data_IF_304197252404
#
_entry.id   IF_304197252404
#
_cell.length_a   1.000
_cell.length_b   1.000
_cell.length_c   1.000
_cell.angle_alpha   90.00
_cell.angle_beta   90.00
_cell.angle_gamma   90.00
#
_symmetry.space_group_name_H-M   'P 1'
#
loop_
_entity.id
_entity.type
_entity.pdbx_description
1 polymer ?
#
# COMPACT_ATOMS: atom_id res chain seq x y z
N UNK A 1 -8.71 18.18 -9.58
CA UNK A 1 -7.38 18.29 -8.61
C UNK A 1 -6.56 18.17 -10.35
N UNK A 2 -5.77 19.02 -10.46
CA UNK A 2 -4.93 18.68 -11.66
C UNK A 2 -3.27 17.32 -11.03
N UNK A 3 -3.62 16.04 -11.95
CA UNK A 3 -3.26 15.27 -11.68
C UNK A 3 -1.40 15.21 -11.99
N UNK A 4 -0.80 16.28 -11.32
CA UNK A 4 0.30 16.17 -11.87
C UNK A 4 1.90 15.43 -11.04
N UNK A 5 1.45 13.72 -11.67
CA UNK A 5 1.74 12.48 -10.94
C UNK A 5 3.42 12.81 -11.87
N UNK A 6 3.70 13.97 -12.84
CA UNK A 6 4.87 14.37 -13.71
C UNK A 6 6.20 13.96 -12.98
N UNK A 7 6.19 14.24 -11.73
CA UNK A 7 6.95 14.03 -10.17
C UNK A 7 7.35 13.19 -10.36
N UNK A 8 6.32 11.74 -10.16
CA UNK A 8 7.04 10.28 -10.44
C UNK A 8 8.30 10.41 -11.48
N UNK A 9 9.06 9.04 -11.30
CA UNK A 9 9.91 8.41 -11.90
C UNK A 9 9.00 7.07 -13.13
N UNK A 10 9.12 7.06 -14.20
CA UNK A 10 8.39 6.35 -15.01
C UNK A 10 9.25 5.10 -14.77
N UNK A 11 8.81 4.02 -15.06
CA UNK A 11 9.43 2.93 -15.63
C UNK A 11 10.02 1.84 -14.30
N UNK A 12 10.11 2.75 -13.33
CA UNK A 12 10.41 2.33 -11.76
C UNK A 12 9.25 2.41 -10.66
N UNK A 13 9.47 1.33 -9.51
CA UNK A 13 8.78 1.29 -8.06
C UNK A 13 9.31 1.02 -7.14
N UNK A 14 8.93 0.95 -6.05
CA UNK A 14 9.24 0.17 -4.74
C UNK A 14 8.35 -0.70 -4.16
N UNK A 15 8.92 -2.21 -4.47
CA UNK A 15 8.05 -3.34 -3.70
C UNK A 15 8.50 -3.43 -2.31
N UNK A 16 7.43 -3.46 -1.53
CA UNK A 16 7.68 -4.07 0.01
C UNK A 16 6.81 -5.00 -0.19
N UNK A 17 7.38 -6.36 1.24
CA UNK A 17 6.63 -7.23 1.23
C UNK A 17 6.37 -6.54 2.76
N UNK A 18 5.12 -6.63 3.13
CA UNK A 18 4.64 -6.28 4.32
C UNK A 18 4.07 -7.34 5.08
N UNK A 19 4.35 -7.44 6.58
CA UNK A 19 3.54 -8.51 7.35
C UNK A 19 2.93 -7.48 8.20
N UNK A 20 1.31 -7.33 8.16
CA UNK A 20 0.40 -6.53 8.71
C UNK A 20 -0.05 -7.72 9.88
N UNK A 21 0.12 -7.21 10.93
CA UNK A 21 -0.90 -7.36 12.48
C UNK A 21 -1.54 -6.35 13.03
N UNK A 22 -2.17 -7.25 14.34
CA UNK A 22 -3.10 -5.95 14.48
C UNK A 22 -2.08 -4.71 15.11
N UNK A 23 -2.61 -3.77 14.31
CA UNK A 23 -1.85 -2.25 14.62
C UNK A 23 -0.95 -1.70 14.54
N UNK A 24 0.03 -3.08 13.76
CA UNK A 24 1.58 -3.37 13.44
C UNK A 24 1.62 -3.36 12.07
N UNK A 25 2.36 -2.79 11.31
CA UNK A 25 3.25 -3.42 9.72
C UNK A 25 4.53 -2.85 9.66
N UNK A 26 5.00 -4.33 9.85
CA UNK A 26 6.45 -4.57 9.42
C UNK A 26 6.90 -4.90 8.13
N UNK A 27 8.12 -4.55 7.48
CA UNK A 27 9.02 -4.58 6.10
C UNK A 27 9.23 -5.57 6.47
N UNK A 28 8.80 -7.01 5.59
CA UNK A 28 9.88 -7.73 5.36
C UNK A 28 10.95 -8.25 4.01
N UNK A 29 10.52 -7.77 3.16
CA UNK A 29 11.66 -7.32 2.04
C UNK A 29 10.77 -5.75 1.65
N UNK A 30 12.25 -5.64 0.85
CA UNK A 30 11.72 -4.33 -0.23
C UNK A 30 13.20 -4.33 -1.45
N UNK A 31 12.30 -4.12 -2.56
CA UNK A 31 13.01 -4.22 -3.84
C UNK A 31 12.99 -3.05 -4.90
N UNK A 32 13.76 -2.33 -5.18
CA UNK A 32 13.40 -1.84 -6.98
C UNK A 32 13.15 -2.55 -8.07
N UNK A 33 11.74 -1.78 -8.27
CA UNK A 33 11.85 -2.73 -9.48
C UNK A 33 11.34 -2.11 -10.75
N UNK A 34 11.94 -2.40 -12.33
CA UNK A 34 12.24 -1.48 -12.92
C UNK A 34 10.82 -1.61 -13.95
N UNK A 35 10.00 -1.90 -13.57
CA UNK A 35 8.88 -1.61 -14.46
C UNK A 35 7.45 -0.78 -14.03
N UNK A 36 6.79 -0.05 -14.97
CA UNK A 36 5.84 0.81 -14.53
C UNK A 36 5.26 -0.04 -14.00
N UNK A 37 4.39 0.79 -12.97
CA UNK A 37 2.69 0.82 -12.38
C UNK A 37 2.06 0.97 -13.15
N UNK A 38 0.96 -0.31 -13.32
CA UNK A 38 0.05 0.15 -13.70
C UNK A 38 -1.33 0.65 -12.90
N UNK A 39 -2.12 1.53 -13.39
CA UNK A 39 -3.09 2.41 -12.40
C UNK A 39 -4.43 1.04 -12.03
N UNK A 40 -5.19 1.28 -11.14
CA UNK A 40 -6.10 -0.09 -11.08
C UNK A 40 -7.70 1.02 -11.97
N UNK A 41 -8.03 0.62 -12.31
CA UNK A 41 -9.48 1.02 -12.93
C UNK A 41 -10.39 1.23 -12.34
N UNK A 42 -10.34 -0.71 -11.53
CA UNK A 42 -11.94 -0.85 -10.47
C UNK A 42 -11.34 -1.32 -8.64
N UNK A 43 -12.27 -0.97 -8.22
CA UNK A 43 -11.94 -1.54 -7.11
C UNK A 43 -12.11 -3.30 -6.98
N UNK A 44 -10.93 -3.89 -5.84
CA UNK A 44 -11.13 -5.40 -6.41
C UNK A 44 -11.10 -5.70 -4.58
N UNK A 45 -12.13 -5.85 -4.01
CA UNK A 45 -12.65 -6.12 -2.64
C UNK A 45 -11.95 -5.14 -1.50
N UNK A 46 -12.19 -5.72 -0.53
CA UNK A 46 -12.20 -4.36 0.57
C UNK A 46 -10.98 -3.77 1.49
N UNK A 47 -10.34 -4.71 0.93
CA UNK A 47 -8.54 -4.00 1.51
C UNK A 47 -8.11 -2.83 0.74
N UNK A 48 -8.11 -2.05 1.24
CA UNK A 48 -7.54 -0.37 0.76
C UNK A 48 -5.81 -0.31 0.96
N UNK A 49 -4.81 0.20 0.19
CA UNK A 49 -3.64 0.18 0.55
C UNK A 49 -3.83 1.27 -0.18
N UNK A 50 -3.45 2.93 0.62
CA UNK A 50 -3.65 4.54 0.13
C UNK A 50 -2.07 4.76 0.27
N UNK A 51 -1.15 5.46 -0.91
CA UNK A 51 0.10 5.83 -0.63
C UNK A 51 -0.33 7.04 -0.78
N UNK A 52 0.11 7.99 -0.13
CA UNK A 52 0.50 9.55 0.22
C UNK A 52 1.41 9.92 -0.09
N UNK A 53 1.66 11.13 -0.85
CA UNK A 53 2.72 12.16 -0.65
C UNK A 53 2.28 13.49 -0.37
N UNK A 54 2.73 14.49 -0.03
CA UNK A 54 2.28 15.82 0.28
C UNK A 54 0.66 15.62 1.06
N UNK A 55 0.13 16.10 0.28
CA UNK A 55 -1.61 16.73 0.45
C UNK A 55 -2.84 15.48 -0.13
N UNK A 56 -2.11 14.82 -0.34
CA UNK A 56 -3.17 13.91 -0.84
C UNK A 56 -2.50 12.39 -1.17
N UNK A 57 -3.25 11.43 -1.76
CA UNK A 57 -3.71 10.21 -2.29
C UNK A 57 -2.51 10.05 -3.90
N UNK A 58 -1.51 9.21 -3.74
CA UNK A 58 -1.00 9.26 -5.29
C UNK A 58 -1.00 8.03 -6.02
N UNK A 59 -1.23 6.91 -5.06
CA UNK A 59 -1.56 5.59 -5.66
C UNK A 59 -2.09 4.78 -4.33
N UNK A 60 -3.51 4.28 -5.09
CA UNK A 60 -4.66 3.57 -4.27
C UNK A 60 -4.47 1.79 -4.82
N UNK A 61 -4.24 1.46 -3.96
CA UNK A 61 -4.65 -0.17 -4.71
C UNK A 61 -5.43 -0.93 -3.67
N UNK A 62 -6.35 -1.69 -4.48
CA UNK A 62 -7.73 -2.46 -4.06
C UNK A 62 -7.45 -3.78 -4.07
N UNK A 63 -7.50 -5.24 -3.21
CA UNK A 63 -7.06 -6.44 -3.02
C UNK A 63 -8.41 -6.81 -1.87
N UNK A 64 -8.71 -8.32 -2.09
CA UNK A 64 -9.48 -9.15 -1.50
C UNK A 64 -8.70 -9.11 -0.18
N UNK A 65 -9.86 -9.33 0.59
CA UNK A 65 -9.24 -9.50 2.41
C UNK A 65 -8.18 -10.08 2.84
N UNK A 66 -6.96 -9.80 2.97
CA UNK A 66 -5.51 -10.68 2.79
C UNK A 66 -5.79 -11.85 4.32
N UNK A 67 -6.84 -11.53 5.12
CA UNK A 67 -6.89 -11.38 6.26
C UNK A 67 -8.09 -12.87 6.24
N UNK A 68 -8.21 -13.06 5.44
CA UNK A 68 -9.51 -13.77 4.96
C UNK A 68 -9.08 -14.71 3.79
N UNK A 69 -8.44 -16.18 4.50
CA UNK A 69 -8.44 -17.51 3.70
C UNK A 69 -10.06 -18.33 3.63
N UNK A 70 -10.06 -18.69 2.20
CA UNK A 70 -11.02 -19.38 1.81
C UNK A 70 -10.29 -21.06 1.41
N UNK A 71 -11.55 -21.50 1.62
CA UNK A 71 -11.44 -23.10 1.00
C UNK A 71 -9.94 -23.72 1.68
N UNK A 72 -10.01 -23.82 2.86
CA UNK A 72 -8.92 -24.72 4.14
C UNK A 72 -10.20 -25.59 4.18
N UNK A 73 -9.22 -26.93 3.72
CA UNK A 73 -10.15 -28.31 3.98
C UNK A 73 -10.25 -28.61 5.85
N UNK A 74 -11.04 -28.91 6.65
CA UNK A 74 -11.20 -30.02 7.70
C UNK A 74 -11.20 -31.27 7.24
N UNK A 75 -9.75 -31.86 7.89
CA UNK A 75 -10.47 -33.22 8.23
C UNK A 75 -11.98 -33.84 8.54
N UNK A 76 -12.82 -34.23 7.49
CA UNK A 76 -14.00 -34.92 7.96
C UNK A 76 -15.39 -33.81 7.06
N UNK A 77 -14.92 -32.73 6.53
CA UNK A 77 -15.75 -31.80 6.69
C UNK A 77 -15.91 -31.46 4.82
N UNK A 78 -16.68 -31.41 4.15
CA UNK A 78 -16.89 -31.46 2.63
C UNK A 78 -17.27 -30.01 2.50
N UNK A 79 -17.40 -28.68 3.08
CA UNK A 79 -17.69 -27.55 3.07
C UNK A 79 -15.90 -26.69 2.90
N UNK A 80 -16.37 -25.59 2.46
CA UNK A 80 -15.59 -24.62 2.18
C UNK A 80 -15.91 -23.65 4.05
N UNK A 81 -14.69 -23.93 4.56
CA UNK A 81 -14.64 -22.81 5.64
C UNK A 81 -13.60 -21.63 5.24
N UNK A 82 -14.47 -20.43 5.79
CA UNK A 82 -13.53 -19.30 6.01
C UNK A 82 -12.51 -19.56 7.43
N UNK A 83 -11.20 -19.00 7.51
CA UNK A 83 -10.52 -18.14 7.98
C UNK A 83 -10.33 -17.04 8.37
N UNK A 84 -10.23 -16.49 9.14
CA UNK A 84 -9.51 -14.93 9.36
C UNK A 84 -8.55 -15.01 10.57
N UNK A 85 -7.87 -14.18 9.81
CA UNK A 85 -5.89 -14.87 10.67
C UNK A 85 -6.17 -13.13 11.18
N UNK A 86 -5.14 -13.46 11.83
CA UNK A 86 -4.93 -12.03 13.27
C UNK A 86 -3.53 -11.12 12.29
N UNK A 87 -2.94 -11.94 11.16
CA UNK A 87 -1.67 -11.76 10.49
C UNK A 87 -1.98 -11.59 9.00
N UNK A 88 -1.82 -10.71 8.35
CA UNK A 88 -1.60 -11.46 6.77
C UNK A 88 -0.31 -10.57 6.15
N UNK A 89 0.45 -11.15 4.81
CA UNK A 89 1.27 -10.62 3.95
C UNK A 89 0.89 -10.23 3.04
N UNK A 90 0.73 -8.60 2.66
CA UNK A 90 0.69 -8.04 1.76
C UNK A 90 1.70 -7.58 1.01
N UNK A 91 1.47 -7.12 -0.44
CA UNK A 91 2.79 -6.52 -1.42
C UNK A 91 2.46 -5.01 -1.60
N UNK A 92 3.06 -3.99 -1.21
CA UNK A 92 2.88 -2.52 -1.73
C UNK A 92 3.59 -2.41 -2.67
N UNK A 93 2.88 -1.46 -3.72
CA UNK A 93 3.69 -1.02 -4.80
C UNK A 93 3.78 0.25 -5.05
N UNK A 94 5.17 0.77 -4.31
CA UNK A 94 4.54 2.29 -4.00
C UNK A 94 5.39 3.00 -5.18
N UNK A 95 4.73 4.35 -5.70
CA UNK A 95 5.73 4.77 -7.20
C UNK A 95 6.73 5.43 -6.37
N UNK A 96 8.04 5.87 -7.33
CA UNK A 96 9.32 6.69 -6.83
C UNK A 96 8.97 7.96 -7.12
N UNK A 97 9.14 9.45 -6.23
CA UNK A 97 9.31 10.31 -6.63
C UNK A 97 10.55 10.82 -7.65
N UNK A 98 10.55 11.86 -8.08
CA UNK A 98 11.62 11.86 -9.19
C UNK A 98 13.16 12.38 -8.49
N UNK A 99 12.79 13.00 -7.28
CA UNK A 99 13.62 14.31 -6.70
C UNK A 99 14.17 13.24 -5.15
N UNK A 100 13.06 13.24 -4.24
CA UNK A 100 13.13 12.56 -3.08
C UNK A 100 12.08 12.20 -2.68
N UNK A 101 11.92 10.98 -1.72
CA UNK A 101 10.90 10.59 -1.07
C UNK A 101 10.30 11.80 0.28
N UNK A 102 9.12 12.44 -0.20
CA UNK A 102 8.92 13.40 1.36
C UNK A 102 8.75 13.17 2.44
N UNK A 103 9.21 13.98 2.90
CA UNK A 103 8.98 13.85 4.71
C UNK A 103 7.44 13.69 4.83
N UNK A 104 6.47 13.91 4.81
CA UNK A 104 5.12 13.42 5.11
C UNK A 104 4.49 12.14 4.20
N UNK A 105 5.64 10.99 3.39
CA UNK A 105 5.34 9.86 2.71
C UNK A 105 4.39 8.77 3.96
N UNK A 106 3.54 8.32 3.58
CA UNK A 106 2.92 7.39 4.50
C UNK A 106 2.22 6.15 3.68
N UNK A 107 2.11 5.02 3.97
CA UNK A 107 1.38 4.03 3.24
C UNK A 107 0.26 3.80 4.28
N UNK A 108 -0.85 3.76 4.12
CA UNK A 108 -2.37 3.52 4.93
C UNK A 108 -2.89 2.09 4.27
N UNK A 109 -3.21 1.71 5.70
CA UNK A 109 -4.31 0.57 5.12
C UNK A 109 -5.44 0.44 5.53
N UNK A 110 -6.45 0.47 4.48
CA UNK A 110 -7.51 0.35 5.49
C UNK A 110 -8.48 -0.90 5.03
N UNK A 111 -9.17 -1.36 6.19
CA UNK A 111 -10.29 -2.09 5.49
C UNK A 111 -11.80 -1.42 5.65
N UNK A 112 -12.49 -1.96 4.47
CA UNK A 112 -14.07 -1.62 4.07
C UNK A 112 -14.48 -2.47 5.01
N UNK A 113 -15.88 -1.47 6.06
CA UNK A 113 -16.68 -1.58 6.87
C UNK A 113 -17.89 -1.71 5.82
N UNK A 114 -18.50 -0.96 4.76
CA UNK A 114 -19.19 -1.21 3.85
C UNK A 114 -18.79 -0.60 2.51
N UNK A 115 -20.11 -1.02 1.69
CA UNK A 115 -19.77 -1.18 0.24
C UNK A 115 -19.00 0.43 -0.31
N UNK A 116 -18.37 -0.36 -1.21
CA UNK A 116 -16.96 0.80 -1.87
C UNK A 116 -17.63 0.50 -3.37
N UNK A 117 -16.90 2.25 -3.42
CA UNK A 117 -17.12 2.89 -5.02
C UNK A 117 -16.77 1.45 -6.31
N UNK A 118 -17.78 1.31 -7.59
CA UNK A 118 -16.49 0.69 -8.72
C UNK A 118 -15.58 1.13 -8.54
N UNK A 119 -14.83 2.16 -8.91
CA UNK A 119 -13.94 2.77 -9.71
C UNK A 119 -13.39 3.21 -8.71
N UNK A 120 -11.42 3.25 -8.69
CA UNK A 120 -10.72 3.97 -7.97
C UNK A 120 -10.50 5.10 -7.34
N UNK A 121 -11.29 5.88 -8.70
CA UNK A 121 -11.25 7.41 -8.71
C UNK A 121 -12.19 8.31 -8.29
N UNK A 122 -12.95 7.47 -7.80
CA UNK A 122 -14.07 8.02 -6.67
C UNK A 122 -13.85 7.37 -4.98
N UNK A 123 -13.01 6.10 -5.22
CA UNK A 123 -12.43 6.05 -3.74
C UNK A 123 -11.50 6.97 -2.96
N UNK A 124 -10.64 7.53 -4.47
CA UNK A 124 -9.37 8.60 -3.76
C UNK A 124 -10.80 9.91 -3.22
N UNK A 125 -11.27 10.00 -4.02
CA UNK A 125 -12.50 10.98 -2.85
C UNK A 125 -12.95 10.63 -2.01
N UNK A 126 -13.19 9.59 -1.52
CA UNK A 126 -13.72 9.36 -0.42
C UNK A 126 -12.44 8.93 0.45
N UNK A 127 -10.79 8.91 0.29
CA UNK A 127 -9.55 8.85 1.12
C UNK A 127 -9.27 10.34 1.30
N UNK A 128 -9.84 11.13 0.72
CA UNK A 128 -9.54 12.55 1.03
C UNK A 128 -11.05 12.80 1.70
N UNK A 129 -12.01 12.64 2.04
CA UNK A 129 -12.69 12.38 3.05
C UNK A 129 -12.70 12.63 4.42
N UNK A 130 -12.78 13.73 5.38
CA UNK A 130 -12.95 13.64 6.59
C UNK A 130 -13.50 12.92 7.41
N UNK A 131 -14.41 11.92 6.85
CA UNK A 131 -15.49 11.61 7.74
C UNK A 131 -16.45 10.20 6.86
N UNK A 132 -15.27 8.99 6.78
CA UNK A 132 -15.32 7.84 6.57
C UNK A 132 -15.71 6.88 7.50
N UNK A 133 -16.90 6.65 8.03
CA UNK A 133 -17.49 5.57 8.85
C UNK A 133 -17.79 4.29 8.27
N UNK A 134 -17.10 4.15 6.72
CA UNK A 134 -16.93 3.10 5.76
C UNK A 134 -15.72 2.56 5.54
N UNK A 135 -14.49 2.74 6.35
CA UNK A 135 -13.09 3.13 6.11
C UNK A 135 -12.82 2.36 7.50
N UNK A 136 -12.11 1.27 7.85
CA UNK A 136 -11.19 1.25 9.46
C UNK A 136 -10.33 1.05 8.73
N UNK A 137 -9.57 2.02 9.65
CA UNK A 137 -7.93 2.15 9.40
C UNK A 137 -7.51 1.03 10.44
N UNK A 138 -6.29 0.03 9.75
CA UNK A 138 -5.48 -0.69 10.33
C UNK A 138 -4.20 -0.56 10.67
N UNK A 139 -3.40 0.00 10.03
CA UNK A 139 -2.03 0.59 10.25
C UNK A 139 -1.46 1.55 9.00
N UNK A 140 -0.02 2.19 9.28
CA UNK A 140 0.14 2.58 8.49
C UNK A 140 1.79 2.57 8.27
N UNK A 141 2.68 2.81 7.50
CA UNK A 141 4.06 2.72 7.02
C UNK A 141 4.43 4.09 6.90
N UNK A 142 5.10 4.56 7.67
CA UNK A 142 5.78 5.99 7.68
C UNK A 142 7.21 6.16 6.51
N UNK A 143 8.02 7.18 6.22
CA UNK A 143 9.11 7.52 5.89
C UNK A 143 10.37 6.43 7.09
N UNK A 144 10.18 7.00 8.27
CA UNK A 144 11.16 6.94 9.20
C UNK A 144 11.14 5.01 9.32
N UNK A 145 10.10 4.56 8.96
CA UNK A 145 10.11 3.07 8.86
C UNK A 145 10.51 2.39 7.90
N UNK A 146 10.34 3.14 6.80
CA UNK A 146 11.38 2.78 5.66
C UNK A 146 12.84 3.21 5.87
N UNK A 147 13.27 4.38 6.07
CA UNK A 147 14.91 4.44 6.53
C UNK A 147 15.30 3.51 7.24
N UNK A 148 14.96 2.65 8.47
CA UNK A 148 15.37 2.00 9.17
C UNK A 148 15.80 0.75 8.51
N UNK A 149 14.85 0.25 7.24
CA UNK A 149 15.35 -1.13 6.50
C UNK A 149 16.41 -0.74 6.31
N UNK A 150 17.54 -1.99 6.25
CA UNK A 150 18.72 -1.80 6.02
C UNK A 150 19.31 -1.72 4.84
N UNK A 151 18.15 -2.09 3.67
CA UNK A 151 18.53 -2.10 1.99
C UNK A 151 18.19 -0.56 1.72
N UNK A 152 17.09 0.44 2.69
CA UNK A 152 16.99 1.53 2.13
C UNK A 152 17.87 2.34 1.65
N UNK A 153 18.82 2.94 1.99
CA UNK A 153 20.14 3.29 1.54
C UNK A 153 20.43 2.77 -0.01
N UNK A 154 20.69 1.71 0.03
CA UNK A 154 21.21 0.84 -1.29
C UNK A 154 20.03 1.39 -2.32
N UNK A 155 19.04 0.66 -1.77
CA UNK A 155 17.76 1.11 -2.96
C UNK A 155 17.59 2.64 -3.47
N UNK A 156 17.57 3.39 -2.46
CA UNK A 156 17.54 4.71 -3.29
C UNK A 156 18.37 5.28 -3.50
N UNK A 157 19.87 4.98 -3.74
CA UNK A 157 20.59 5.16 -4.92
C UNK A 157 20.71 4.25 -5.99
N UNK A 158 20.14 3.28 -5.99
CA UNK A 158 19.61 2.34 -7.70
C UNK A 158 18.32 3.34 -8.39
N UNK A 159 17.40 3.65 -7.11
CA UNK A 159 16.18 4.58 -7.90
C UNK A 159 17.20 6.13 -8.14
N UNK A 160 18.37 6.53 -7.79
CA UNK A 160 19.06 7.88 -8.64
C UNK A 160 19.09 8.82 -7.94
N UNK A 161 18.42 8.52 -6.49
CA UNK A 161 18.36 9.71 -5.20
C UNK A 161 20.47 10.26 -4.71
N UNK A 162 20.39 10.95 -4.33
CA UNK A 162 21.44 11.43 -3.80
C UNK A 162 22.01 10.98 -2.37
N UNK A 163 23.19 10.21 -1.87
CA UNK A 163 23.35 9.85 -0.85
C UNK A 163 23.17 10.62 0.50
N UNK A 164 23.22 11.68 -0.16
CA UNK A 164 22.84 13.03 1.41
C UNK A 164 21.40 12.78 1.52
N UNK A 165 20.57 12.41 0.65
CA UNK A 165 18.63 12.70 1.12
C UNK A 165 18.53 11.23 1.77
N UNK A 166 19.68 10.03 2.15
CA UNK A 166 19.19 8.71 2.48
C UNK A 166 19.48 8.78 3.82
N UNK A 167 19.87 9.79 4.89
CA UNK A 167 20.08 9.45 6.43
C UNK A 167 19.26 10.49 6.99
#
# INVERSE_FOLDING_TARGET
MQDDKSYLISGKHLRLTLQIEKNETTIQDMNLINESLVEPEHVVGPFIMNIVFGNGPVWVDTMQDPFVHRGIPRRGEHEHHYEIKDSATVVARVPIPSKSMPDDFHIDFYRARGPLPEEVHELESLLCSKKSNVLEHLSTVNLPTLKKHPEWGSIMQQAGFNPRDSI
#
